data_IF_530604564035
#
_entry.id   IF_530604564035
#
_cell.length_a   1.000
_cell.length_b   1.000
_cell.length_c   1.000
_cell.angle_alpha   90.00
_cell.angle_beta   90.00
_cell.angle_gamma   90.00
#
_symmetry.space_group_name_H-M   'P 1'
#
loop_
_entity.id
_entity.type
_entity.pdbx_description
1 polymer ?
#
# COMPACT_ATOMS: atom_id res chain seq x y z
N UNK A 1 82.27 -14.84 -4.91
CA UNK A 1 82.88 -14.88 -3.55
C UNK A 1 82.83 -13.86 -2.66
N UNK A 2 82.24 -13.32 -1.53
CA UNK A 2 82.20 -12.29 -0.62
C UNK A 2 83.62 -12.54 0.11
N UNK A 3 84.65 -11.25 0.57
CA UNK A 3 85.77 -11.04 0.76
C UNK A 3 85.34 -11.71 2.37
N UNK A 4 86.74 -11.78 3.12
CA UNK A 4 86.40 -12.48 4.00
C UNK A 4 86.40 -11.14 5.20
N UNK A 5 86.92 -10.06 4.67
CA UNK A 5 86.81 -8.80 5.52
C UNK A 5 85.19 -8.45 5.49
N UNK A 6 84.62 -8.40 4.34
CA UNK A 6 82.95 -8.08 4.27
C UNK A 6 82.04 -8.87 4.86
N UNK A 7 82.32 -10.34 5.32
CA UNK A 7 81.66 -11.10 5.93
C UNK A 7 81.92 -10.43 7.73
N UNK A 8 83.52 -10.46 7.82
CA UNK A 8 83.68 -10.25 9.30
C UNK A 8 82.88 -8.90 9.80
N UNK A 9 83.01 -7.52 8.67
CA UNK A 9 82.56 -6.38 8.96
C UNK A 9 81.12 -6.01 9.57
N UNK A 10 80.30 -7.67 8.74
CA UNK A 10 78.87 -7.63 8.83
C UNK A 10 78.63 -8.03 9.97
N UNK A 11 79.36 -9.48 10.38
CA UNK A 11 79.55 -9.82 11.57
C UNK A 11 79.26 -8.76 12.96
N UNK A 12 80.61 -8.28 13.09
CA UNK A 12 80.71 -6.95 13.67
C UNK A 12 79.44 -6.06 13.80
N UNK A 13 79.01 -5.81 13.29
CA UNK A 13 77.67 -4.76 12.89
C UNK A 13 76.73 -5.34 13.63
N UNK A 14 76.36 -7.06 13.29
CA UNK A 14 74.78 -7.83 13.82
C UNK A 14 75.10 -7.83 15.13
N UNK A 15 76.41 -8.08 15.03
CA UNK A 15 76.56 -8.42 16.86
C UNK A 15 76.45 -7.10 17.70
N UNK A 16 76.92 -5.96 17.14
CA UNK A 16 76.58 -4.71 17.46
C UNK A 16 75.31 -4.40 17.92
N UNK A 17 74.77 -4.66 16.80
CA UNK A 17 73.01 -4.42 17.31
C UNK A 17 72.22 -5.67 17.82
N UNK A 18 72.92 -6.73 18.08
CA UNK A 18 72.30 -7.30 19.13
C UNK A 18 72.62 -6.84 20.28
N UNK A 19 73.60 -6.82 20.59
CA UNK A 19 73.65 -5.76 22.23
C UNK A 19 72.56 -4.56 22.57
N UNK A 20 72.52 -3.92 21.29
CA UNK A 20 71.72 -2.70 21.87
C UNK A 20 70.52 -3.38 22.08
N UNK A 21 69.78 -4.00 20.69
CA UNK A 21 68.36 -4.99 21.19
C UNK A 21 68.05 -5.60 22.51
N UNK A 22 68.96 -6.44 22.66
CA UNK A 22 68.38 -7.48 23.74
C UNK A 22 69.65 -7.11 25.17
N UNK A 23 70.74 -6.48 25.12
CA UNK A 23 71.54 -6.15 26.32
C UNK A 23 71.40 -4.89 26.71
N UNK A 24 70.22 -3.93 25.97
CA UNK A 24 70.25 -2.48 26.41
C UNK A 24 71.26 -2.01 26.16
N UNK A 25 72.93 -2.26 25.76
CA UNK A 25 73.70 -1.38 25.62
C UNK A 25 73.75 -0.01 25.03
N UNK A 26 73.92 0.76 25.39
CA UNK A 26 73.78 2.13 24.69
C UNK A 26 75.65 2.75 23.79
N UNK A 27 75.21 2.14 22.38
CA UNK A 27 76.63 2.98 21.66
C UNK A 27 77.08 4.13 21.78
N UNK A 28 78.49 3.93 21.33
CA UNK A 28 78.82 5.69 20.93
C UNK A 28 78.59 5.97 20.06
N UNK A 29 78.52 7.65 19.82
CA UNK A 29 78.16 7.86 18.56
C UNK A 29 79.35 7.80 17.78
N UNK A 30 80.52 7.78 17.93
CA UNK A 30 81.70 7.07 17.45
C UNK A 30 81.25 5.86 16.74
N UNK A 31 81.02 4.64 17.46
CA UNK A 31 80.69 3.61 17.07
C UNK A 31 79.36 3.20 16.00
N UNK A 32 78.63 3.99 16.41
CA UNK A 32 77.49 4.39 15.51
C UNK A 32 78.17 4.99 13.95
N UNK A 33 78.59 6.06 14.18
CA UNK A 33 79.36 6.15 13.11
C UNK A 33 80.71 5.15 12.03
N UNK A 34 81.38 4.27 12.64
CA UNK A 34 81.46 3.53 12.14
C UNK A 34 81.22 2.11 11.85
N UNK A 35 80.18 1.71 12.47
CA UNK A 35 79.18 0.54 12.02
C UNK A 35 78.24 1.32 11.22
N UNK A 36 78.02 2.14 10.28
CA UNK A 36 77.02 2.77 9.74
C UNK A 36 78.47 2.61 8.15
N UNK A 37 79.52 2.92 8.31
CA UNK A 37 80.20 2.89 7.38
C UNK A 37 80.73 1.43 7.19
N UNK A 38 80.77 0.65 7.88
CA UNK A 38 80.77 -0.68 7.75
C UNK A 38 79.99 -1.48 6.74
N UNK A 39 78.15 -1.16 7.34
CA UNK A 39 77.35 -1.45 6.73
C UNK A 39 77.50 -1.00 4.93
N UNK A 40 77.74 0.37 5.09
CA UNK A 40 77.39 0.72 3.87
C UNK A 40 78.62 0.42 2.70
N UNK A 41 79.84 -0.02 3.10
CA UNK A 41 80.63 -0.51 3.03
C UNK A 41 80.26 -2.31 1.95
N UNK A 42 79.98 -2.80 3.01
CA UNK A 42 79.51 -4.27 2.66
C UNK A 42 78.39 -4.05 1.84
N UNK A 43 77.44 -3.14 1.90
CA UNK A 43 76.44 -3.31 1.08
C UNK A 43 77.27 -3.06 -0.45
N UNK A 44 77.52 -1.73 -0.54
CA UNK A 44 78.11 -1.80 -1.52
C UNK A 44 79.36 -3.56 -2.23
N UNK A 45 79.69 -3.75 -1.48
CA UNK A 45 80.54 -4.69 -1.97
C UNK A 45 79.75 -6.07 -2.37
N UNK A 46 79.06 -6.05 -1.40
CA UNK A 46 77.77 -6.98 -2.01
C UNK A 46 77.11 -6.94 -3.21
N UNK A 47 76.40 -5.55 -3.44
CA UNK A 47 75.99 -5.12 -4.27
C UNK A 47 76.33 -5.48 -5.80
N UNK A 48 78.08 -5.10 -5.37
CA UNK A 48 79.25 -5.03 -7.01
C UNK A 48 79.41 -6.60 -7.31
N UNK A 49 79.27 -7.60 -6.43
CA UNK A 49 79.06 -9.03 -6.28
C UNK A 49 78.08 -10.06 -6.66
N UNK A 50 76.95 -9.23 -6.73
CA UNK A 50 75.62 -10.06 -7.01
C UNK A 50 75.91 -9.38 -8.57
N UNK A 51 75.42 -11.23 -9.24
CA UNK A 51 75.36 -10.61 -11.18
C UNK A 51 74.39 -9.87 -11.22
N UNK A 52 74.62 -9.14 -12.20
CA UNK A 52 73.17 -8.48 -12.88
C UNK A 52 72.68 -9.52 -13.80
N UNK A 53 71.61 -9.57 -13.50
CA UNK A 53 70.66 -10.37 -13.75
C UNK A 53 69.80 -9.94 -14.38
N UNK A 54 70.16 -9.76 -16.00
CA UNK A 54 68.79 -8.32 -17.11
C UNK A 54 68.19 -9.23 -16.94
N UNK A 55 67.57 -10.77 -16.52
CA UNK A 55 65.82 -10.99 -17.64
C UNK A 55 65.13 -10.91 -16.52
N UNK A 56 65.22 -11.05 -14.98
CA UNK A 56 64.26 -10.97 -13.93
C UNK A 56 63.91 -9.83 -13.72
N UNK A 57 64.23 -8.59 -14.48
CA UNK A 57 63.39 -7.00 -13.95
C UNK A 57 62.40 -7.00 -15.13
N UNK A 58 62.27 -7.61 -15.96
CA UNK A 58 61.12 -7.30 -17.19
C UNK A 58 59.87 -8.10 -16.66
N UNK A 59 60.01 -9.31 -16.02
CA UNK A 59 58.94 -9.87 -15.58
C UNK A 59 58.58 -9.38 -14.21
N UNK A 60 59.31 -8.75 -13.16
CA UNK A 60 58.46 -8.20 -12.11
C UNK A 60 58.36 -7.14 -12.18
N UNK A 61 58.89 -6.04 -13.00
CA UNK A 61 58.31 -4.86 -13.67
C UNK A 61 56.72 -4.94 -14.04
N UNK A 62 56.74 -5.74 -15.30
CA UNK A 62 55.01 -6.07 -15.68
C UNK A 62 54.27 -6.75 -14.31
N UNK A 63 54.76 -7.97 -13.41
CA UNK A 63 53.84 -8.14 -12.61
C UNK A 63 53.20 -7.08 -11.67
N UNK A 64 54.59 -6.25 -11.18
CA UNK A 64 54.13 -4.65 -10.42
C UNK A 64 53.13 -3.40 -11.55
N UNK A 65 53.10 -3.37 -12.49
CA UNK A 65 52.56 -2.95 -13.32
C UNK A 65 50.93 -3.75 -13.42
N UNK A 66 50.81 -5.03 -13.62
CA UNK A 66 49.22 -5.74 -13.45
C UNK A 66 48.76 -5.37 -12.12
N UNK A 67 49.71 -5.63 -11.06
CA UNK A 67 49.02 -5.26 -9.86
C UNK A 67 48.63 -3.80 -9.53
N UNK A 68 49.44 -2.66 -9.98
CA UNK A 68 48.84 -1.36 -10.20
C UNK A 68 47.53 -1.15 -11.10
N UNK A 69 47.32 -1.81 -12.16
CA UNK A 69 46.18 -1.62 -12.88
C UNK A 69 45.33 -2.10 -12.25
N UNK A 70 44.94 -3.87 -11.94
CA UNK A 70 44.35 -4.27 -10.79
C UNK A 70 43.92 -3.18 -10.00
N UNK A 71 44.59 -2.86 -9.05
CA UNK A 71 44.43 -1.60 -8.06
C UNK A 71 43.64 -0.60 -8.63
N UNK A 72 44.05 0.06 -9.40
CA UNK A 72 43.30 1.47 -9.95
C UNK A 72 41.85 1.06 -10.61
N UNK A 73 41.95 -0.57 -11.26
CA UNK A 73 40.18 -0.74 -11.58
C UNK A 73 39.60 -0.80 -10.49
N UNK A 74 40.12 -1.51 -9.22
CA UNK A 74 39.13 -1.97 -8.04
C UNK A 74 39.21 -0.30 -7.81
N UNK A 75 39.77 0.73 -7.64
CA UNK A 75 39.42 1.60 -7.58
C UNK A 75 38.08 2.56 -8.01
N UNK A 76 38.80 2.53 -9.16
CA UNK A 76 37.26 2.97 -10.20
C UNK A 76 36.24 2.17 -10.16
N UNK A 77 36.20 0.97 -10.02
CA UNK A 77 34.69 0.15 -9.65
C UNK A 77 34.38 0.71 -8.73
N UNK A 78 34.70 0.58 -7.10
CA UNK A 78 34.20 1.23 -6.17
C UNK A 78 33.68 2.54 -5.93
N UNK A 79 34.61 3.35 -6.88
CA UNK A 79 34.35 4.90 -6.96
C UNK A 79 32.67 4.87 -8.24
N UNK A 80 32.43 3.93 -8.88
CA UNK A 80 31.76 3.81 -9.69
C UNK A 80 30.60 3.39 -8.62
N UNK A 81 30.76 2.17 -8.48
CA UNK A 81 29.45 1.50 -7.36
C UNK A 81 29.49 2.47 -6.67
N UNK A 82 29.96 3.33 -5.49
CA UNK A 82 30.00 4.45 -4.73
C UNK A 82 28.78 5.76 -5.23
N UNK A 83 29.06 6.10 -6.63
CA UNK A 83 28.61 7.08 -7.29
C UNK A 83 26.78 6.25 -7.82
N UNK A 84 26.94 5.20 -8.24
CA UNK A 84 25.36 4.45 -8.89
C UNK A 84 24.61 4.31 -7.48
N UNK A 85 25.06 3.97 -6.30
CA UNK A 85 24.56 3.91 -4.62
C UNK A 85 23.97 5.68 -4.52
N UNK A 86 24.83 6.19 -4.27
CA UNK A 86 23.89 8.07 -3.89
C UNK A 86 23.75 8.27 -4.74
N UNK A 87 23.89 7.96 -6.29
CA UNK A 87 22.54 8.03 -7.25
C UNK A 87 21.02 7.44 -6.85
N UNK A 88 21.20 5.79 -6.84
CA UNK A 88 19.44 5.58 -6.50
C UNK A 88 19.32 6.07 -5.35
N UNK A 89 20.22 6.89 -4.27
CA UNK A 89 19.49 7.15 -2.43
C UNK A 89 18.76 8.97 -3.03
N UNK A 90 19.67 9.19 -4.10
CA UNK A 90 18.87 10.70 -4.38
C UNK A 90 17.53 10.16 -4.99
N UNK A 91 17.43 9.48 -5.82
CA UNK A 91 16.87 9.02 -6.44
C UNK A 91 15.34 8.72 -5.69
N UNK A 92 15.46 7.88 -4.73
CA UNK A 92 14.66 7.24 -3.65
C UNK A 92 13.76 8.75 -3.25
N UNK A 93 15.10 9.51 -2.56
CA UNK A 93 14.56 10.59 -1.99
C UNK A 93 13.90 11.72 -2.16
N UNK A 94 14.04 12.25 -3.46
CA UNK A 94 12.77 12.81 -4.70
C UNK A 94 11.96 12.01 -4.99
N UNK A 95 11.64 10.34 -4.81
CA UNK A 95 10.15 9.56 -4.85
C UNK A 95 9.44 9.83 -3.61
N UNK A 96 9.92 10.07 -2.36
CA UNK A 96 9.32 9.71 -1.13
C UNK A 96 9.38 11.38 -0.43
N UNK A 97 10.05 12.63 -1.38
CA UNK A 97 9.80 13.84 -0.91
C UNK A 97 8.24 14.11 -2.05
N UNK A 98 8.16 13.99 -3.13
CA UNK A 98 7.25 14.00 -4.28
C UNK A 98 5.89 13.19 -3.74
N UNK A 99 6.12 12.07 -2.93
CA UNK A 99 5.08 11.34 -2.79
C UNK A 99 4.03 12.04 -1.17
N UNK A 100 5.57 12.66 -0.29
CA UNK A 100 4.96 13.17 1.02
C UNK A 100 4.30 14.67 0.86
N UNK A 101 4.67 15.78 -0.42
CA UNK A 101 4.17 16.62 -0.82
C UNK A 101 3.10 16.29 -1.13
N UNK A 102 2.50 15.24 -2.29
CA UNK A 102 1.54 14.85 -2.72
C UNK A 102 0.03 14.06 -1.85
N UNK A 103 0.99 13.48 -0.82
CA UNK A 103 -0.25 13.39 0.31
C UNK A 103 -0.80 14.72 1.26
N UNK A 104 0.73 15.75 1.60
CA UNK A 104 0.39 16.69 2.20
C UNK A 104 -0.83 17.53 1.37
N UNK A 105 -0.64 17.52 -0.05
CA UNK A 105 -1.77 18.43 -1.04
C UNK A 105 -2.94 17.94 -1.26
N UNK A 106 -3.13 16.75 -1.14
CA UNK A 106 -4.21 15.86 -1.75
C UNK A 106 -5.07 14.78 -0.73
N UNK A 107 -3.96 14.52 -0.33
CA UNK A 107 -4.63 13.12 0.96
C UNK A 107 -3.64 12.08 0.63
N UNK A 108 -3.63 11.37 1.53
CA UNK A 108 -3.15 9.88 1.62
C UNK A 108 -4.04 9.02 0.70
N UNK A 109 -5.31 9.28 0.69
CA UNK A 109 -6.40 8.20 -0.30
C UNK A 109 -5.89 8.57 -1.74
N UNK A 110 -5.86 9.87 -1.87
CA UNK A 110 -5.12 10.11 -3.96
C UNK A 110 -4.12 9.18 -4.29
N UNK A 111 -2.86 9.11 -2.97
CA UNK A 111 -1.96 8.39 -3.45
C UNK A 111 -2.13 6.99 -3.17
N UNK A 112 -2.70 6.43 -2.54
CA UNK A 112 -3.20 5.40 -2.54
C UNK A 112 -3.93 4.53 -3.84
N UNK A 113 -5.15 5.70 -4.13
CA UNK A 113 -5.70 5.62 -5.30
C UNK A 113 -4.79 5.60 -6.48
N UNK A 114 -4.00 6.49 -6.75
CA UNK A 114 -3.20 6.31 -7.74
C UNK A 114 -2.09 5.20 -7.88
N UNK A 115 -1.74 4.94 -6.57
CA UNK A 115 -0.77 3.64 -6.67
C UNK A 115 -1.87 2.12 -7.05
N UNK A 116 -2.32 2.07 -6.53
CA UNK A 116 -3.30 0.68 -6.19
C UNK A 116 -4.56 0.76 -7.41
N UNK A 117 -5.19 1.86 -7.81
CA UNK A 117 -6.17 1.91 -8.51
C UNK A 117 -7.07 2.21 -8.04
N UNK A 118 -8.28 3.11 -8.84
CA UNK A 118 -9.68 3.13 -7.64
C UNK A 118 -10.38 2.49 -8.52
N UNK A 119 -11.42 1.40 -8.26
CA UNK A 119 -12.45 0.59 -8.31
C UNK A 119 -13.50 1.42 -8.74
N UNK A 120 -13.67 2.13 -7.80
CA UNK A 120 -15.02 3.02 -8.28
C UNK A 120 -14.87 4.24 -9.35
N UNK A 121 -13.40 4.26 -9.41
CA UNK A 121 -12.97 5.29 -11.18
C UNK A 121 -13.48 3.99 -11.88
N UNK A 122 -13.00 2.77 -12.11
CA UNK A 122 -13.68 2.13 -12.98
C UNK A 122 -14.92 1.95 -13.63
N UNK A 123 -15.83 1.75 -12.20
CA UNK A 123 -17.12 1.63 -12.38
C UNK A 123 -17.78 2.94 -12.55
N UNK A 124 -17.27 3.99 -12.54
CA UNK A 124 -17.86 5.23 -13.23
C UNK A 124 -18.34 5.44 -14.69
N UNK A 125 -16.88 5.14 -15.49
CA UNK A 125 -16.20 5.13 -16.32
C UNK A 125 -16.60 3.85 -17.54
N UNK A 126 -16.99 2.88 -16.77
CA UNK A 126 -17.40 1.87 -17.61
C UNK A 126 -19.03 2.20 -17.90
N UNK A 127 -19.30 0.95 -18.88
CA UNK A 127 -20.30 0.62 -19.01
C UNK A 127 -21.82 0.46 -17.90
N UNK A 128 -23.17 1.21 -18.13
CA UNK A 128 -24.01 1.58 -17.18
C UNK A 128 -24.59 0.89 -17.62
N UNK A 129 -25.65 -0.04 -16.77
CA UNK A 129 -26.89 -1.27 -17.01
C UNK A 129 -28.03 -1.15 -16.39
N UNK A 130 -29.18 -0.68 -17.71
CA UNK A 130 -30.33 -0.47 -17.06
C UNK A 130 -30.94 -1.46 -17.06
N UNK A 131 -31.62 -1.77 -15.31
CA UNK A 131 -32.13 -3.14 -15.35
C UNK A 131 -33.42 -2.70 -14.60
N UNK A 132 -34.17 -3.64 -14.65
CA UNK A 132 -35.31 -4.08 -13.50
C UNK A 132 -35.54 -4.74 -12.38
N UNK A 133 -35.66 -4.31 -11.12
CA UNK A 133 -35.11 -5.78 -10.27
C UNK A 133 -36.57 -5.74 -9.26
N UNK A 134 -36.79 -6.63 -9.22
CA UNK A 134 -38.16 -7.25 -8.38
C UNK A 134 -39.54 -7.43 -9.11
N UNK A 135 -40.11 -7.44 -7.83
CA UNK A 135 -41.53 -7.34 -8.10
C UNK A 135 -42.76 -6.81 -6.35
N UNK A 136 -43.06 -5.97 -6.56
CA UNK A 136 -43.38 -5.14 -7.91
C UNK A 136 -41.46 -3.94 -8.23
N UNK A 137 -41.90 -3.75 -9.04
CA UNK A 137 -40.36 -3.55 -10.18
C UNK A 137 -40.13 -2.28 -9.60
N UNK A 138 -38.44 -2.42 -9.63
CA UNK A 138 -37.65 -0.61 -9.93
C UNK A 138 -36.88 -0.83 -10.98
N UNK A 139 -36.86 0.05 -11.67
CA UNK A 139 -35.49 0.23 -12.41
C UNK A 139 -34.72 0.74 -12.41
N UNK A 140 -33.59 1.01 -12.64
CA UNK A 140 -32.26 1.94 -12.13
C UNK A 140 -30.93 1.55 -13.12
N UNK A 141 -30.18 2.58 -12.89
CA UNK A 141 -28.99 2.34 -13.68
C UNK A 141 -27.85 1.67 -12.63
N UNK A 142 -27.45 0.81 -13.03
CA UNK A 142 -25.75 0.25 -11.99
C UNK A 142 -25.24 -0.05 -12.89
N UNK A 143 -23.81 0.17 -12.03
CA UNK A 143 -22.55 0.19 -12.64
C UNK A 143 -22.07 -1.74 -13.07
N UNK A 144 -22.82 -2.50 -12.58
CA UNK A 144 -22.64 -3.80 -12.92
C UNK A 144 -23.97 -4.86 -12.57
N UNK A 145 -24.43 -5.45 -13.27
CA UNK A 145 -25.78 -6.51 -12.74
C UNK A 145 -25.56 -6.51 -11.46
N UNK A 146 -26.97 -6.86 -10.65
CA UNK A 146 -26.75 -7.00 -9.07
C UNK A 146 -27.32 -8.31 -9.33
N UNK A 147 -26.35 -8.96 -8.26
CA UNK A 147 -26.82 -10.67 -8.05
C UNK A 147 -28.39 -10.69 -7.21
N UNK A 148 -28.88 -11.78 -7.42
CA UNK A 148 -29.57 -11.99 -6.93
C UNK A 148 -29.55 -12.94 -5.37
N UNK A 149 -29.84 -12.25 -4.03
CA UNK A 149 -29.32 -12.81 -2.79
C UNK A 149 -30.49 -13.58 -1.92
N UNK A 150 -30.10 -14.60 -1.58
CA UNK A 150 -31.13 -15.60 -0.05
C UNK A 150 -31.65 -14.47 0.41
N UNK A 151 -32.83 -13.88 0.21
CA UNK A 151 -33.31 -12.98 1.84
C UNK A 151 -33.70 -13.53 2.56
N UNK A 152 -33.20 -15.07 2.75
CA UNK A 152 -34.18 -15.64 4.03
C UNK A 152 -32.30 -15.91 5.20
N UNK A 153 -31.56 -16.14 4.29
CA UNK A 153 -30.33 -15.76 4.79
C UNK A 153 -29.85 -14.71 5.29
N UNK A 154 -30.20 -13.45 5.52
CA UNK A 154 -30.02 -11.99 5.57
C UNK A 154 -31.01 -11.67 6.23
N UNK A 155 -31.84 -11.66 6.39
CA UNK A 155 -32.75 -10.79 7.56
C UNK A 155 -33.26 -11.55 8.82
N UNK A 156 -33.24 -11.50 9.59
CA UNK A 156 -33.97 -11.70 11.27
C UNK A 156 -35.55 -12.44 10.48
N UNK A 157 -35.59 -13.88 11.45
CA UNK A 157 -36.97 -14.38 11.15
C UNK A 157 -38.36 -13.94 11.50
N UNK A 158 -37.93 -12.98 12.22
CA UNK A 158 -39.11 -11.73 12.42
C UNK A 158 -39.63 -10.86 11.34
N UNK A 159 -38.62 -10.65 10.37
CA UNK A 159 -39.18 -9.33 9.69
C UNK A 159 -39.61 -9.91 8.33
N UNK A 160 -39.41 -11.31 8.36
CA UNK A 160 -40.37 -12.46 7.12
C UNK A 160 -41.91 -11.90 7.46
N UNK A 161 -42.43 -12.12 9.06
CA UNK A 161 -43.40 -12.24 9.55
C UNK A 161 -44.50 -11.64 8.85
N UNK A 162 -44.30 -10.52 8.19
CA UNK A 162 -45.05 -9.45 7.39
C UNK A 162 -44.81 -9.27 6.38
N UNK A 163 -44.40 -10.14 5.79
CA UNK A 163 -43.96 -10.25 4.17
C UNK A 163 -44.35 -10.94 3.50
N UNK A 164 -44.75 -10.83 2.54
CA UNK A 164 -45.79 -11.78 1.66
C UNK A 164 -44.52 -12.11 0.22
N UNK A 165 -43.86 -11.11 0.14
CA UNK A 165 -42.80 -11.52 -0.92
C UNK A 165 -41.37 -10.25 -0.42
N UNK A 166 -40.18 -11.02 -0.50
CA UNK A 166 -39.12 -10.49 -0.96
C UNK A 166 -37.68 -10.64 -2.12
N UNK A 167 -37.28 -9.52 -2.20
CA UNK A 167 -36.14 -10.13 -3.28
C UNK A 167 -35.21 -9.24 -2.99
N UNK A 168 -34.18 -9.26 -3.30
CA UNK A 168 -32.70 -9.10 -2.49
C UNK A 168 -31.74 -8.75 -3.80
N UNK A 169 -31.20 -7.60 -4.09
CA UNK A 169 -29.90 -8.01 -5.32
C UNK A 169 -29.37 -7.47 -4.84
N UNK A 170 -27.78 -7.51 -4.78
CA UNK A 170 -26.75 -6.49 -4.13
C UNK A 170 -25.17 -7.17 -5.20
N UNK A 171 -24.17 -5.93 -4.94
CA UNK A 171 -23.31 -5.49 -5.55
C UNK A 171 -22.17 -5.62 -4.07
N UNK A 172 -20.95 -6.18 -4.14
CA UNK A 172 -20.22 -5.39 -3.58
C UNK A 172 -20.39 -5.94 -1.75
N UNK A 173 -19.89 -5.43 -0.69
CA UNK A 173 -20.54 -5.48 0.63
C UNK A 173 -20.05 -4.31 1.77
N UNK A 174 -21.07 -4.71 2.34
CA UNK A 174 -20.97 -3.38 3.46
C UNK A 174 -19.22 -2.99 4.13
N UNK A 175 -18.19 -3.64 3.91
CA UNK A 175 -17.21 -3.72 4.02
C UNK A 175 -16.28 -2.98 3.09
N UNK A 176 -17.06 -3.39 1.86
CA UNK A 176 -15.78 -2.63 0.66
C UNK A 176 -16.34 -1.63 0.17
N UNK A 177 -15.06 -0.69 -0.52
CA UNK A 177 -14.90 0.84 -0.92
C UNK A 177 -16.43 0.84 -1.61
N UNK A 178 -17.29 0.42 -2.25
CA UNK A 178 -18.86 0.09 -2.69
C UNK A 178 -19.87 -0.95 -2.69
N UNK A 179 -20.96 -0.37 -2.35
CA UNK A 179 -22.01 -1.62 -1.53
C UNK A 179 -23.32 -0.74 -2.12
N UNK A 180 -23.79 -1.93 -3.17
CA UNK A 180 -25.37 -1.35 -3.80
C UNK A 180 -26.36 -2.30 -3.41
N UNK A 181 -27.53 -2.45 -2.93
CA UNK A 181 -28.28 -3.12 -2.44
C UNK A 181 -29.75 -2.60 -3.10
N UNK A 182 -30.51 -3.82 -3.77
CA UNK A 182 -32.43 -3.16 -3.95
C UNK A 182 -33.12 -4.51 -3.48
N UNK A 183 -33.97 -3.57 -2.65
CA UNK A 183 -34.68 -5.10 -2.21
C UNK A 183 -36.25 -4.22 -2.47
N UNK A 184 -36.94 -5.42 -3.04
CA UNK A 184 -38.37 -4.92 -3.38
C UNK A 184 -39.06 -5.94 -2.51
N UNK A 185 -39.74 -5.49 -1.66
CA UNK A 185 -40.60 -5.55 -0.45
C UNK A 185 -42.23 -6.24 -0.82
N UNK A 186 -43.48 -6.92 -1.00
CA UNK A 186 -44.61 -7.08 -0.75
C UNK A 186 -45.09 -7.38 0.44
N UNK A 187 -45.98 -6.93 1.02
CA UNK A 187 -46.30 -6.43 2.17
C UNK A 187 -47.93 -7.66 2.55
N UNK A 188 -47.75 -8.22 3.44
CA UNK A 188 -49.57 -9.41 3.66
C UNK A 188 -50.56 -8.22 3.78
N UNK A 189 -51.38 -8.21 3.49
CA UNK A 189 -52.81 -7.47 3.75
C UNK A 189 -53.01 -8.21 5.18
N UNK A 190 -53.68 -6.92 5.40
CA UNK A 190 -53.96 -7.17 7.14
C UNK A 190 -55.47 -6.61 7.28
N UNK A 191 -56.34 -7.68 7.37
CA UNK A 191 -57.76 -6.94 7.68
C UNK A 191 -58.05 -5.75 8.52
N UNK A 192 -58.92 -4.96 7.82
CA UNK A 192 -59.10 -3.96 9.02
C UNK A 192 -60.41 -4.53 9.74
N UNK A 193 -61.03 -3.56 10.53
CA UNK A 193 -62.14 -4.19 11.78
C UNK A 193 -63.47 -3.53 11.15
N UNK A 194 -63.25 -3.83 9.58
CA UNK A 194 -64.49 -4.00 8.67
C UNK A 194 -64.51 -5.05 7.68
N UNK A 195 -63.58 -6.19 7.72
CA UNK A 195 -63.43 -7.18 6.84
C UNK A 195 -62.70 -6.96 5.32
N UNK A 196 -62.64 -5.83 5.14
CA UNK A 196 -61.70 -5.55 3.92
C UNK A 196 -60.05 -5.56 4.10
N UNK A 197 -59.42 -6.34 3.26
CA UNK A 197 -58.36 -6.62 3.09
C UNK A 197 -57.88 -4.98 2.75
N UNK A 198 -56.31 -4.52 3.64
CA UNK A 198 -56.13 -3.33 3.10
C UNK A 198 -54.58 -3.38 3.17
N UNK A 199 -53.71 -3.29 2.09
CA UNK A 199 -52.43 -3.24 2.30
C UNK A 199 -51.36 -2.36 3.85
N UNK A 200 -50.57 -2.98 4.27
CA UNK A 200 -49.98 -2.77 5.33
C UNK A 200 -49.59 -1.23 5.03
N UNK A 201 -49.98 -0.20 6.30
CA UNK A 201 -49.32 1.09 6.10
C UNK A 201 -47.95 0.70 6.47
N UNK A 202 -47.25 1.53 5.80
CA UNK A 202 -45.53 1.80 6.07
C UNK A 202 -45.21 2.46 6.49
N UNK A 203 -44.30 2.36 7.75
CA UNK A 203 -43.78 3.44 8.07
C UNK A 203 -42.31 3.50 7.60
N UNK A 204 -41.74 4.44 6.94
CA UNK A 204 -40.39 5.17 6.65
C UNK A 204 -39.61 4.52 7.97
N UNK A 205 -39.92 5.27 9.02
CA UNK A 205 -38.78 5.46 10.20
C UNK A 205 -38.80 3.70 10.61
N UNK A 206 -39.65 3.38 10.65
CA UNK A 206 -38.89 1.77 10.82
C UNK A 206 -38.89 0.96 10.09
N UNK A 207 -39.05 1.01 9.32
CA UNK A 207 -38.03 0.12 8.11
C UNK A 207 -36.58 0.94 7.93
N UNK A 208 -36.15 2.39 8.80
CA UNK A 208 -34.65 2.97 8.15
C UNK A 208 -34.25 2.59 9.67
N UNK A 209 -34.89 1.88 10.76
CA UNK A 209 -34.27 1.44 12.16
C UNK A 209 -34.14 0.23 12.27
N UNK A 210 -34.93 -0.75 11.33
CA UNK A 210 -34.70 -2.14 10.67
C UNK A 210 -33.16 -2.27 9.99
N UNK A 211 -33.14 -1.50 9.12
CA UNK A 211 -32.11 -0.59 8.07
C UNK A 211 -31.09 -0.91 9.08
N UNK A 212 -31.21 -0.30 10.24
CA UNK A 212 -30.13 0.54 10.90
C UNK A 212 -29.67 -0.74 11.56
N UNK A 213 -30.52 -1.48 12.14
CA UNK A 213 -30.36 -2.65 13.10
C UNK A 213 -29.73 -3.78 12.50
N UNK A 214 -30.01 -4.09 11.34
CA UNK A 214 -28.99 -5.44 10.82
C UNK A 214 -28.02 -4.59 10.03
N UNK A 215 -27.68 -3.53 9.83
CA UNK A 215 -26.32 -2.47 9.80
C UNK A 215 -25.38 -3.09 10.71
N UNK A 216 -25.45 -2.62 12.41
CA UNK A 216 -25.09 -2.62 13.79
C UNK A 216 -24.99 -4.19 13.52
N UNK A 217 -25.76 -5.53 13.36
CA UNK A 217 -25.43 -6.35 13.67
C UNK A 217 -24.40 -6.85 12.64
N UNK A 218 -23.93 -6.33 11.45
CA UNK A 218 -22.62 -6.50 10.91
C UNK A 218 -21.79 -5.79 10.86
N UNK A 219 -21.47 -5.01 11.59
CA UNK A 219 -20.25 -4.48 12.58
C UNK A 219 -20.17 -2.74 11.92
N UNK A 220 -21.81 -2.36 11.64
CA UNK A 220 -21.82 -0.71 11.76
C UNK A 220 -21.79 0.06 13.56
N UNK A 221 -21.23 1.09 13.20
CA UNK A 221 -21.00 1.85 14.52
C UNK A 221 -21.05 3.29 13.90
N UNK A 222 -21.31 4.31 14.85
CA UNK A 222 -21.61 5.77 14.80
C UNK A 222 -22.19 6.33 13.83
N UNK A 223 -23.23 5.37 13.36
CA UNK A 223 -24.43 5.69 12.63
C UNK A 223 -25.33 7.24 12.50
N UNK A 224 -24.86 8.11 11.54
CA UNK A 224 -25.45 9.48 11.79
C UNK A 224 -26.25 9.51 10.71
N UNK A 225 -27.29 10.22 10.39
CA UNK A 225 -28.37 10.18 9.42
C UNK A 225 -29.28 11.16 9.63
N UNK A 226 -29.61 11.41 8.10
CA UNK A 226 -30.29 12.93 8.20
C UNK A 226 -31.28 11.97 6.93
N UNK A 227 -32.54 12.68 7.08
CA UNK A 227 -33.52 12.39 6.33
C UNK A 227 -34.29 13.37 5.77
N UNK A 228 -34.81 13.09 4.58
CA UNK A 228 -35.42 14.37 3.48
C UNK A 228 -36.53 13.54 2.58
N UNK A 229 -38.08 14.54 2.73
CA UNK A 229 -38.51 14.12 1.38
C UNK A 229 -38.08 13.68 -0.03
N UNK A 230 -38.34 12.53 -0.63
CA UNK A 230 -37.98 12.18 -1.86
C UNK A 230 -39.31 12.78 -3.24
N UNK A 231 -38.94 13.30 -4.15
CA UNK A 231 -40.02 13.00 -5.62
C UNK A 231 -39.26 12.30 -6.72
N UNK A 232 -39.79 11.83 -7.18
CA UNK A 232 -39.49 11.48 -8.83
C UNK A 232 -39.94 12.40 -9.49
N UNK A 233 -39.10 12.83 -10.77
CA UNK A 233 -39.70 13.59 -11.94
C UNK A 233 -41.45 13.18 -12.04
N UNK A 234 -41.88 11.61 -11.97
CA UNK A 234 -42.93 10.83 -12.71
C UNK A 234 -43.87 11.04 -11.39
N UNK A 235 -43.35 11.72 -10.28
CA UNK A 235 -44.44 11.91 -9.42
C UNK A 235 -44.51 10.67 -7.97
N UNK A 236 -43.69 9.40 -7.89
CA UNK A 236 -43.59 8.94 -7.06
C UNK A 236 -43.05 9.58 -5.61
N UNK A 237 -43.55 9.25 -4.47
CA UNK A 237 -42.85 9.75 -3.54
C UNK A 237 -42.21 9.00 -2.72
N UNK A 238 -41.40 9.20 -1.34
CA UNK A 238 -40.71 8.62 -0.79
C UNK A 238 -39.67 9.28 -0.09
N UNK A 239 -38.85 8.91 0.57
CA UNK A 239 -37.97 9.07 1.88
C UNK A 239 -36.25 9.16 0.93
N UNK A 240 -35.42 9.66 1.49
CA UNK A 240 -34.31 9.80 1.20
C UNK A 240 -33.69 9.89 2.77
N UNK A 241 -32.59 8.95 3.50
CA UNK A 241 -31.77 9.07 4.26
C UNK A 241 -30.50 8.64 4.12
N UNK A 242 -29.44 9.37 4.11
CA UNK A 242 -28.32 9.88 4.35
C UNK A 242 -27.49 10.01 5.13
N UNK A 243 -26.11 9.97 5.34
CA UNK A 243 -24.82 9.69 6.29
C UNK A 243 -23.69 9.15 6.67
N UNK A 244 -23.27 9.16 7.30
CA UNK A 244 -21.73 8.36 7.61
C UNK A 244 -22.17 7.44 8.77
N UNK A 245 -21.47 5.99 8.62
CA UNK A 245 -21.00 5.35 9.34
C UNK A 245 -19.91 4.65 9.57
N UNK A 246 -18.96 4.06 10.56
CA UNK A 246 -17.82 3.26 10.56
C UNK A 246 -18.21 1.70 10.70
N UNK A 247 -17.64 0.88 9.19
CA UNK A 247 -18.27 -0.50 9.78
C UNK A 247 -16.47 -0.98 9.54
N UNK A 248 -16.88 -2.17 10.47
CA UNK A 248 -15.46 -2.94 11.40
C UNK A 248 -15.77 -4.35 10.41
N UNK A 249 -14.33 -4.08 9.86
CA UNK A 249 -14.28 -5.79 9.24
C UNK A 249 -13.78 -6.76 10.64
N UNK A 250 -14.67 -7.53 10.27
CA UNK A 250 -14.88 -8.94 11.52
C UNK A 250 -13.50 -9.80 11.34
N UNK A 251 -12.87 -9.83 9.83
CA UNK A 251 -12.01 -10.65 10.18
C UNK A 251 -10.85 -10.27 10.31
N UNK A 252 -10.17 -9.05 10.13
CA UNK A 252 -8.99 -8.30 10.29
C UNK A 252 -8.72 -6.85 11.81
N UNK A 253 -10.03 -6.43 11.53
CA UNK A 253 -10.43 -5.18 12.44
C UNK A 253 -10.05 -4.16 12.04
N UNK A 254 -10.12 -3.88 11.04
CA UNK A 254 -9.99 -2.81 10.33
C UNK A 254 -11.55 -1.82 10.29
N UNK A 255 -11.17 -0.92 10.73
CA UNK A 255 -12.02 0.18 10.48
C UNK A 255 -12.57 1.28 9.54
N UNK A 256 -13.14 1.38 8.65
CA UNK A 256 -13.53 2.33 7.64
C UNK A 256 -14.98 3.25 7.53
N UNK A 257 -14.33 4.43 7.39
CA UNK A 257 -15.88 5.44 7.08
C UNK A 257 -16.18 5.17 6.10
N UNK A 258 -17.56 5.11 6.16
CA UNK A 258 -18.68 5.11 5.03
C UNK A 258 -19.42 6.14 5.00
N UNK A 259 -19.54 6.71 4.03
CA UNK A 259 -21.06 7.52 3.51
C UNK A 259 -22.10 6.54 2.63
N UNK A 260 -23.07 6.69 3.41
CA UNK A 260 -24.65 6.23 2.88
C UNK A 260 -25.51 6.80 2.57
N UNK A 261 -26.64 6.55 1.04
CA UNK A 261 -28.01 6.88 1.18
C UNK A 261 -28.54 5.58 0.85
N UNK A 262 -29.87 5.43 1.81
CA UNK A 262 -30.92 4.91 1.74
C UNK A 262 -31.97 5.53 0.77
N UNK A 263 -32.74 5.10 -0.73
CA UNK A 263 -33.83 5.70 -0.91
C UNK A 263 -34.55 4.12 -0.78
N UNK A 264 -35.55 5.23 -0.31
CA UNK A 264 -37.34 4.34 0.16
C UNK A 264 -38.21 4.99 -0.64
N UNK A 265 -39.02 3.92 -2.06
CA UNK A 265 -39.92 4.41 -2.26
C UNK A 265 -41.64 3.45 -2.24
N UNK A 266 -42.71 3.33 -2.31
CA UNK A 266 -43.76 3.23 -1.98
C UNK A 266 -44.38 2.98 -2.86
N UNK A 267 -45.31 2.28 -3.21
CA UNK A 267 -45.92 1.34 -4.01
C UNK A 267 -47.33 0.06 -3.56
N UNK A 268 -48.40 0.96 -3.97
CA UNK A 268 -49.35 -0.54 -3.50
C UNK A 268 -48.96 -1.21 -3.27
N UNK A 269 -49.15 -1.58 -1.81
CA UNK A 269 -48.88 -2.94 -0.66
C UNK A 269 -47.33 -2.84 -0.88
N UNK A 270 -46.54 -2.58 -1.65
CA UNK A 270 -45.05 -2.66 -1.11
C UNK A 270 -44.11 -1.70 -1.20
N UNK A 271 -42.94 -2.04 -0.51
CA UNK A 271 -41.99 -1.18 -0.16
C UNK A 271 -40.68 -1.22 -1.04
N UNK A 272 -39.38 -0.54 -2.23
CA UNK A 272 -38.81 -0.95 -2.74
C UNK A 272 -37.59 0.13 -2.23
N UNK A 273 -36.82 -0.74 -1.87
CA UNK A 273 -35.01 0.28 -1.23
C UNK A 273 -34.18 0.18 -1.89
N UNK A 274 -33.67 0.90 -2.24
CA UNK A 274 -32.15 1.46 -2.78
C UNK A 274 -31.09 1.55 -1.61
N UNK A 275 -30.31 1.05 -1.78
CA UNK A 275 -28.77 1.30 -0.98
C UNK A 275 -27.64 1.54 -1.72
N UNK A 276 -27.15 2.85 -1.72
CA UNK A 276 -25.71 2.93 -2.00
C UNK A 276 -24.54 2.96 -0.80
N UNK A 277 -23.59 2.76 -0.77
CA UNK A 277 -22.69 2.57 0.44
C UNK A 277 -21.17 2.58 -0.39
N UNK A 278 -20.52 3.92 -0.12
CA UNK A 278 -19.02 3.95 -0.13
C UNK A 278 -18.06 4.55 0.67
N UNK A 279 -16.46 4.47 0.27
CA UNK A 279 -16.17 5.45 1.14
C UNK A 279 -16.54 6.89 1.43
N UNK A 280 -16.04 7.43 2.61
CA UNK A 280 -16.51 8.75 2.70
C UNK A 280 -15.25 9.46 2.20
N UNK A 281 -15.88 10.60 1.52
CA UNK A 281 -14.31 11.11 0.93
C UNK A 281 -14.46 10.47 -0.74
N UNK A 282 -15.14 9.52 -1.06
CA UNK A 282 -14.89 8.87 -2.49
C UNK A 282 -15.72 9.73 -3.58
N UNK A 283 -14.91 11.09 -4.06
CA UNK A 283 -15.90 11.37 -5.42
C UNK A 283 -16.70 10.25 -6.21
N UNK A 284 -15.62 9.43 -6.52
CA UNK A 284 -16.57 8.54 -7.25
C UNK A 284 -17.84 7.56 -6.97
N UNK A 285 -17.76 6.92 -5.88
CA UNK A 285 -18.57 6.44 -5.08
C UNK A 285 -19.79 7.33 -5.07
N UNK A 286 -19.69 8.59 -4.45
CA UNK A 286 -20.48 9.86 -4.28
C UNK A 286 -21.37 9.66 -6.15
N UNK A 287 -20.16 10.08 -7.25
CA UNK A 287 -21.10 9.90 -8.49
C UNK A 287 -22.04 8.61 -8.68
N UNK A 288 -21.37 7.81 -8.40
CA UNK A 288 -22.16 6.43 -8.38
C UNK A 288 -23.54 6.31 -7.82
N UNK A 289 -23.63 6.86 -6.10
CA UNK A 289 -24.66 6.87 -5.86
C UNK A 289 -25.77 8.22 -6.29
N UNK A 290 -25.42 9.03 -6.87
CA UNK A 290 -25.96 10.17 -7.20
C UNK A 290 -26.78 9.89 -8.67
N UNK A 291 -25.92 8.86 -9.38
CA UNK A 291 -26.71 8.07 -10.83
C UNK A 291 -27.51 7.32 -10.33
N UNK A 292 -27.07 6.82 -9.62
CA UNK A 292 -28.24 5.54 -8.91
C UNK A 292 -29.48 5.96 -8.43
N UNK A 293 -29.33 6.46 -7.64
CA UNK A 293 -30.50 7.20 -6.83
C UNK A 293 -31.49 7.91 -8.26
N UNK A 294 -30.53 9.26 -8.52
CA UNK A 294 -31.70 10.06 -9.80
C UNK A 294 -32.03 8.83 -10.41
N UNK A 295 -31.72 7.80 -11.04
CA UNK A 295 -32.17 7.09 -12.09
C UNK A 295 -33.21 6.51 -12.04
N UNK A 296 -33.47 6.17 -10.69
CA UNK A 296 -34.54 5.43 -9.76
C UNK A 296 -35.96 5.42 -10.39
N UNK A 297 -37.03 4.53 -11.47
CA UNK A 297 -37.92 4.71 -11.47
C UNK A 297 -38.84 3.64 -11.05
N UNK A 298 -40.40 3.73 -10.47
CA UNK A 298 -40.93 2.48 -10.31
C UNK A 298 -41.91 2.12 -11.61
N UNK A 299 -42.15 0.44 -11.47
CA UNK A 299 -42.16 0.32 -12.65
C UNK A 299 -43.95 -0.03 -12.84
N UNK A 300 -44.85 0.95 -13.74
CA UNK A 300 -46.15 0.81 -13.04
C UNK A 300 -46.68 -0.23 -13.41
#
# INVERSE_FOLDING_TARGET
>A
KLSKDTLENLEKVLMQADLVKFAKVKPLDFEIEEDKKRITSSIVTIHKAIPEVVEETDELEAWNEEQKQKALAKKVAERKAKRIKNAILIGLGVVVLSLGITIAAKGFDFVKDLILGNETKELVEGEWILSEYGNPGVIVETPKVLKRIDAKKELPKNAYAILKEMQLFEFGSLNQSLYISISTNKFKETPNATGESKPAEINFDTVLDGITKNWQAKGATNMLFKQEDFNTDKGVTGVKAYGTMTVIDKNNGDSEKMYYEILLLKQDGGLQQIVVSHREGDEYGKKIGERIINSAELKS
#
